data_IF_597175035281
#
_entry.id   IF_597175035281
#
_cell.length_a   1.000
_cell.length_b   1.000
_cell.length_c   1.000
_cell.angle_alpha   90.00
_cell.angle_beta   90.00
_cell.angle_gamma   90.00
#
_symmetry.space_group_name_H-M   'P 1'
#
loop_
_entity.id
_entity.type
_entity.pdbx_description
1 polymer ?
#
# COMPACT_ATOMS: atom_id res chain seq x y z
N UNK A 1 26.01 -20.52 5.17
CA UNK A 1 26.01 -19.92 6.58
C UNK A 1 26.40 -18.71 5.95
N UNK A 2 25.92 -17.44 6.05
CA UNK A 2 25.92 -16.08 5.83
C UNK A 2 27.39 -15.76 6.72
N UNK A 3 28.28 -15.06 6.07
CA UNK A 3 29.41 -14.47 6.56
C UNK A 3 29.51 -12.69 6.47
N UNK A 4 29.63 -12.38 7.96
CA UNK A 4 29.50 -10.86 7.91
C UNK A 4 30.79 -10.16 8.21
N UNK A 5 31.18 -9.75 7.75
CA UNK A 5 32.70 -8.68 8.09
C UNK A 5 32.57 -7.20 8.13
N UNK A 6 32.88 -6.77 9.71
CA UNK A 6 32.57 -5.03 10.03
C UNK A 6 33.79 -4.19 8.91
N UNK A 7 33.30 -3.38 8.39
CA UNK A 7 34.33 -2.25 7.93
C UNK A 7 34.24 -0.63 8.60
N UNK A 8 35.07 0.09 8.29
CA UNK A 8 35.08 1.11 8.30
C UNK A 8 35.00 2.17 6.86
N UNK A 9 34.43 2.66 6.81
CA UNK A 9 34.41 3.57 5.17
C UNK A 9 33.96 5.17 5.60
N UNK A 10 35.43 6.05 5.16
CA UNK A 10 34.48 7.03 5.12
C UNK A 10 33.93 7.98 4.22
N UNK A 11 33.15 9.14 4.52
CA UNK A 11 31.98 9.73 4.18
C UNK A 11 32.57 9.91 2.37
N UNK A 12 33.75 10.28 3.00
CA UNK A 12 34.74 10.37 1.63
C UNK A 12 34.91 9.57 0.30
N UNK A 13 35.10 8.34 1.26
CA UNK A 13 35.31 7.33 0.28
C UNK A 13 33.59 6.95 -0.54
N UNK A 14 32.59 6.64 0.38
CA UNK A 14 31.45 6.96 0.11
C UNK A 14 30.70 7.95 -1.22
N UNK A 15 31.35 8.84 -1.43
CA UNK A 15 30.66 9.93 -2.06
C UNK A 15 31.54 10.26 -2.88
N UNK A 16 32.46 9.02 -3.48
CA UNK A 16 33.66 9.15 -4.56
C UNK A 16 32.77 8.76 -5.26
N UNK A 17 32.81 9.25 -6.69
CA UNK A 17 32.20 8.56 -7.91
C UNK A 17 30.91 9.01 -7.88
N UNK A 18 30.17 9.21 -6.65
CA UNK A 18 29.03 9.19 -6.71
C UNK A 18 27.98 9.91 -7.87
N UNK A 19 27.16 8.93 -7.97
CA UNK A 19 26.02 9.49 -9.30
C UNK A 19 24.51 9.16 -9.18
N UNK A 20 23.57 10.30 -9.23
CA UNK A 20 22.03 9.63 -9.13
C UNK A 20 21.38 9.96 -10.65
N UNK A 21 21.18 9.06 -11.06
CA UNK A 21 20.44 9.22 -12.87
C UNK A 21 19.44 8.39 -13.09
N UNK A 22 18.78 8.12 -14.34
CA UNK A 22 18.14 6.84 -14.55
C UNK A 22 19.08 5.81 -15.53
N UNK A 23 19.87 6.37 -16.27
CA UNK A 23 20.72 4.92 -16.72
C UNK A 23 21.73 4.14 -16.30
N UNK A 24 22.36 4.73 -15.06
CA UNK A 24 23.38 3.96 -13.75
C UNK A 24 22.76 4.01 -12.72
N UNK A 25 21.55 4.25 -12.71
CA UNK A 25 20.81 4.39 -10.52
C UNK A 25 21.50 5.11 -10.28
N UNK A 26 21.79 4.65 -8.72
CA UNK A 26 22.26 5.73 -7.92
C UNK A 26 23.71 4.68 -7.32
N UNK A 27 24.91 5.08 -7.59
CA UNK A 27 25.98 4.63 -6.95
C UNK A 27 26.81 5.19 -6.51
N UNK A 28 27.84 4.99 -6.19
CA UNK A 28 28.47 5.45 -4.71
C UNK A 28 29.74 4.91 -4.55
N UNK A 29 31.08 4.69 -3.42
CA UNK A 29 32.06 3.88 -3.73
C UNK A 29 33.03 3.80 -4.72
N UNK A 30 33.25 4.70 -5.62
CA UNK A 30 34.75 4.66 -6.91
C UNK A 30 33.11 3.75 -8.20
N UNK A 31 31.82 3.84 -7.75
CA UNK A 31 30.59 2.78 -9.09
C UNK A 31 30.98 1.50 -8.28
N UNK A 32 31.29 0.99 -7.20
CA UNK A 32 31.09 -0.60 -6.64
C UNK A 32 30.51 -0.40 -5.86
N UNK A 33 29.42 0.34 -5.31
CA UNK A 33 28.00 0.33 -4.98
C UNK A 33 26.87 0.86 -5.18
N UNK A 34 25.56 -0.22 -5.32
CA UNK A 34 24.70 0.57 -5.62
C UNK A 34 23.72 0.90 -3.96
N UNK A 35 23.54 2.10 -4.25
CA UNK A 35 23.04 3.01 -3.08
C UNK A 35 21.52 2.21 -3.15
N UNK A 36 20.72 2.56 -4.31
CA UNK A 36 19.31 2.21 -3.86
C UNK A 36 19.32 0.69 -5.43
N UNK A 37 19.50 0.50 -4.61
CA UNK A 37 19.24 -1.21 -4.92
C UNK A 37 17.82 -1.38 -5.83
N UNK A 38 16.78 -2.17 -6.89
CA UNK A 38 15.49 -1.99 -7.38
C UNK A 38 14.71 -2.63 -6.14
N UNK A 39 15.02 -3.22 -5.29
CA UNK A 39 14.04 -3.84 -3.95
C UNK A 39 13.89 -2.46 -2.86
N UNK A 40 14.90 -1.31 -3.06
CA UNK A 40 14.80 -0.26 -2.29
C UNK A 40 13.62 0.26 -2.72
N UNK A 41 12.93 1.41 -1.61
CA UNK A 41 12.49 2.71 -1.79
C UNK A 41 13.20 4.00 -1.99
N UNK A 42 12.49 4.55 -3.19
CA UNK A 42 12.63 6.17 -3.06
C UNK A 42 13.31 6.50 -1.71
N UNK A 43 13.88 7.98 -2.03
CA UNK A 43 14.54 8.66 -1.05
C UNK A 43 13.19 9.46 -0.33
N UNK A 44 12.92 9.38 1.13
CA UNK A 44 12.00 9.99 1.53
C UNK A 44 12.29 10.58 2.34
N UNK A 45 13.31 10.94 3.20
CA UNK A 45 14.13 12.08 3.76
C UNK A 45 13.65 13.50 3.77
N UNK A 46 12.92 13.89 4.33
CA UNK A 46 12.93 15.43 4.05
C UNK A 46 14.06 16.40 4.40
N UNK A 47 14.50 17.32 3.84
CA UNK A 47 15.17 18.49 4.73
C UNK A 47 16.08 18.35 6.28
N UNK A 48 14.76 18.51 6.40
CA UNK A 48 15.22 18.42 8.56
C UNK A 48 15.97 17.08 8.47
N UNK A 49 15.62 15.79 7.80
CA UNK A 49 16.22 14.30 8.31
C UNK A 49 17.14 14.40 7.58
N UNK A 50 17.53 15.11 6.22
CA UNK A 50 18.78 14.96 5.69
C UNK A 50 19.79 16.18 6.35
N UNK A 51 19.29 17.35 7.27
CA UNK A 51 20.07 18.07 7.54
C UNK A 51 20.52 17.53 9.69
N UNK A 52 19.58 16.40 9.76
CA UNK A 52 20.34 15.95 10.84
C UNK A 52 21.07 14.63 11.19
N UNK A 53 21.56 14.17 9.65
CA UNK A 53 22.75 13.59 9.53
C UNK A 53 23.98 13.57 9.50
N UNK A 54 24.00 15.47 8.86
CA UNK A 54 24.68 16.06 8.72
C UNK A 54 24.92 16.70 9.75
N UNK A 55 24.27 17.12 10.58
CA UNK A 55 24.62 17.46 11.94
C UNK A 55 24.83 16.47 13.07
N UNK A 56 24.50 15.52 12.70
CA UNK A 56 25.54 14.11 13.60
C UNK A 56 26.85 13.96 13.36
N UNK A 57 27.13 14.00 11.81
CA UNK A 57 28.58 13.54 11.56
C UNK A 57 29.12 14.80 11.80
N UNK A 58 28.91 16.11 11.68
CA UNK A 58 29.69 17.39 12.35
C UNK A 58 30.20 17.62 14.08
N UNK A 59 29.25 16.74 14.88
CA UNK A 59 28.98 16.59 15.48
C UNK A 59 30.49 15.34 16.18
N UNK A 60 30.66 14.20 15.31
CA UNK A 60 31.17 13.58 15.79
C UNK A 60 30.36 12.42 16.59
N UNK A 61 29.43 12.55 16.59
CA UNK A 61 28.25 11.31 17.23
C UNK A 61 28.37 10.03 16.30
N UNK A 62 28.24 8.90 16.69
CA UNK A 62 28.03 7.44 15.88
C UNK A 62 26.75 7.60 14.79
N UNK A 63 26.98 7.73 13.65
CA UNK A 63 25.46 7.33 13.22
C UNK A 63 25.56 6.02 13.43
N UNK A 64 24.03 5.18 13.12
CA UNK A 64 23.52 3.72 13.17
C UNK A 64 24.30 3.30 12.24
N UNK A 65 24.85 1.97 12.07
CA UNK A 65 25.43 1.00 11.05
C UNK A 65 25.38 0.93 10.23
N UNK A 66 25.93 0.55 9.17
CA UNK A 66 25.39 0.46 7.40
C UNK A 66 25.55 -1.61 7.57
N UNK A 67 24.54 -1.85 6.51
CA UNK A 67 24.67 -2.72 6.25
C UNK A 67 24.43 -3.22 4.92
N UNK A 68 25.62 -3.39 4.15
CA UNK A 68 26.09 -4.01 2.81
C UNK A 68 25.90 -5.52 2.07
N UNK A 69 25.25 -5.57 1.12
CA UNK A 69 25.21 -7.28 0.76
C UNK A 69 26.60 -6.55 0.01
N UNK A 70 27.11 -8.57 -0.59
CA UNK A 70 28.04 -8.58 -1.41
C UNK A 70 27.16 -9.62 -2.55
N UNK A 71 27.37 -8.78 -4.12
CA UNK A 71 26.69 -9.86 -4.81
C UNK A 71 27.90 -10.42 -6.03
N UNK A 72 28.06 -11.84 -5.33
CA UNK A 72 28.80 -12.82 -6.03
C UNK A 72 29.05 -12.90 -7.38
N UNK A 73 27.84 -12.14 -8.25
CA UNK A 73 27.59 -12.48 -9.82
C UNK A 73 28.23 -10.81 -10.51
N UNK A 74 28.32 -9.63 -9.47
CA UNK A 74 28.32 -8.47 -10.20
C UNK A 74 30.00 -7.81 -10.09
N UNK A 75 30.81 -7.85 -10.88
CA UNK A 75 31.95 -7.74 -10.97
C UNK A 75 32.20 -6.11 -10.94
N UNK A 76 31.38 -5.36 -11.13
CA UNK A 76 31.38 -3.75 -11.93
C UNK A 76 31.12 -3.30 -10.41
N UNK A 77 29.40 -3.44 -9.92
CA UNK A 77 28.98 -3.24 -8.83
C UNK A 77 28.60 -3.87 -7.47
N UNK A 78 30.13 -4.70 -6.92
CA UNK A 78 29.99 -6.07 -6.12
C UNK A 78 29.27 -5.39 -5.02
N UNK A 79 28.73 -4.11 -4.66
CA UNK A 79 27.85 -4.25 -3.28
C UNK A 79 26.67 -3.32 -3.64
N UNK A 80 25.48 -3.44 -2.65
CA UNK A 80 24.30 -3.17 -2.48
C UNK A 80 23.81 -3.15 -1.07
N UNK A 81 23.16 -1.27 -0.97
CA UNK A 81 23.01 -1.07 0.34
C UNK A 81 21.62 -2.16 0.64
N UNK A 82 21.93 -2.69 2.24
CA UNK A 82 20.60 -3.25 2.57
C UNK A 82 20.07 -2.65 3.77
N UNK A 83 20.69 -1.81 4.57
CA UNK A 83 20.12 -1.16 4.83
C UNK A 83 21.31 0.14 5.31
N UNK A 84 20.28 1.27 5.69
CA UNK A 84 21.00 2.80 5.70
C UNK A 84 21.13 3.58 4.50
N UNK A 85 20.44 3.26 3.35
CA UNK A 85 20.47 4.04 2.22
C UNK A 85 19.61 5.50 2.51
N UNK A 86 18.88 6.08 3.41
CA UNK A 86 18.20 7.45 3.39
C UNK A 86 19.63 7.83 4.01
N UNK A 87 20.37 7.35 4.91
CA UNK A 87 21.92 8.09 5.69
C UNK A 87 23.02 8.51 4.58
N UNK A 88 23.00 6.75 3.64
CA UNK A 88 23.89 7.45 2.68
C UNK A 88 23.36 8.45 1.51
N UNK A 89 22.63 8.24 1.57
CA UNK A 89 21.73 9.27 0.13
C UNK A 89 22.30 11.02 0.69
N UNK A 90 21.51 10.72 1.61
CA UNK A 90 21.50 11.99 2.88
C UNK A 90 23.23 12.70 2.47
N UNK A 91 24.30 11.94 2.45
CA UNK A 91 25.82 12.42 3.03
C UNK A 91 25.82 12.05 1.55
N UNK A 92 25.43 11.38 0.27
CA UNK A 92 26.26 11.89 -0.86
C UNK A 92 25.60 13.52 -1.61
N UNK A 93 23.97 13.57 -1.65
CA UNK A 93 23.53 14.57 -1.65
C UNK A 93 24.37 15.80 -1.20
N UNK A 94 23.98 15.82 -0.11
CA UNK A 94 25.05 17.18 0.99
C UNK A 94 26.77 17.45 -0.26
N UNK A 95 27.21 16.09 -0.48
CA UNK A 95 28.75 16.36 -0.54
C UNK A 95 28.50 17.09 -2.21
N UNK A 96 27.93 16.11 -3.09
CA UNK A 96 26.69 17.05 -3.87
C UNK A 96 26.49 17.96 -4.15
N UNK A 97 26.01 18.79 -2.97
CA UNK A 97 25.13 20.14 -3.14
C UNK A 97 23.96 20.47 -3.17
N UNK A 98 23.53 19.23 -3.24
CA UNK A 98 22.18 19.36 -3.73
C UNK A 98 20.82 20.52 -2.41
N UNK A 99 21.38 20.17 -1.14
CA UNK A 99 21.12 20.75 -0.19
C UNK A 99 22.24 21.55 1.03
N UNK A 100 21.34 22.29 1.44
CA UNK A 100 22.35 23.19 2.43
C UNK A 100 21.88 22.48 4.02
N UNK A 101 23.37 22.71 4.80
CA UNK A 101 23.05 22.87 6.09
C UNK A 101 23.10 23.98 6.70
N UNK A 102 22.59 24.75 7.52
CA UNK A 102 22.52 25.91 8.17
C UNK A 102 22.79 27.20 7.04
N UNK A 103 22.26 26.76 6.16
CA UNK A 103 22.06 27.62 4.73
C UNK A 103 23.27 27.90 3.98
N UNK A 104 24.45 26.58 4.43
CA UNK A 104 25.76 26.59 3.47
C UNK A 104 25.50 25.24 3.36
N UNK A 105 25.77 25.45 1.42
CA UNK A 105 25.98 24.12 1.17
C UNK A 105 27.51 23.73 1.50
N UNK A 106 27.82 22.28 1.15
CA UNK A 106 28.95 21.48 1.25
C UNK A 106 30.50 22.81 0.59
N UNK A 107 29.98 22.74 -0.73
CA UNK A 107 31.44 23.96 -1.55
C UNK A 107 31.99 25.20 -0.71
N UNK A 108 30.40 26.04 0.14
CA UNK A 108 30.49 26.96 0.91
C UNK A 108 31.20 26.63 2.41
N UNK A 109 31.00 25.59 2.82
CA UNK A 109 32.34 25.41 3.83
C UNK A 109 33.33 25.63 4.19
N UNK A 110 33.76 26.08 5.32
CA UNK A 110 35.31 26.13 5.87
C UNK A 110 36.12 24.92 5.54
N UNK A 111 37.15 25.06 5.14
CA UNK A 111 37.80 23.47 4.26
C UNK A 111 38.23 22.56 5.86
N UNK A 112 38.04 23.05 7.01
CA UNK A 112 38.35 21.99 8.08
C UNK A 112 37.74 21.54 8.49
N UNK A 113 36.33 22.41 7.87
CA UNK A 113 34.55 21.55 8.24
C UNK A 113 34.54 20.41 7.26
N UNK A 114 34.70 21.02 5.74
CA UNK A 114 34.34 19.40 4.56
C UNK A 114 35.41 18.71 4.72
N UNK A 115 37.21 19.04 5.25
CA UNK A 115 37.67 17.64 5.82
C UNK A 115 37.39 16.67 7.04
N UNK A 116 36.56 17.54 8.16
CA UNK A 116 36.16 16.74 8.82
C UNK A 116 34.79 16.01 8.58
N UNK A 117 34.03 16.62 7.64
CA UNK A 117 32.54 15.68 7.23
C UNK A 117 32.94 14.58 6.11
N UNK A 118 34.58 14.86 5.15
CA UNK A 118 34.67 13.76 4.27
C UNK A 118 35.29 12.36 5.23
N UNK A 119 36.62 12.99 6.38
CA UNK A 119 36.98 12.02 7.10
C UNK A 119 36.39 11.32 8.17
N UNK A 120 34.85 11.60 7.99
CA UNK A 120 34.15 10.78 9.19
C UNK A 120 33.86 9.44 8.65
N UNK A 121 33.95 8.07 9.76
CA UNK A 121 34.12 6.99 9.72
C UNK A 121 32.51 6.72 9.91
N UNK A 122 32.21 6.01 8.97
CA UNK A 122 30.95 4.93 8.92
C UNK A 122 31.74 3.65 9.17
N UNK A 123 30.58 2.73 9.98
CA UNK A 123 30.68 1.65 10.46
C UNK A 123 29.54 0.91 9.42
N UNK A 124 30.49 -0.03 8.90
CA UNK A 124 29.65 -0.76 7.88
C UNK A 124 29.43 -2.46 8.19
N UNK A 125 28.21 -2.98 8.19
CA UNK A 125 28.79 -4.42 8.07
C UNK A 125 28.28 -5.18 6.70
N UNK A 126 29.34 -5.76 6.20
CA UNK A 126 29.07 -6.46 4.48
C UNK A 126 28.92 -7.92 5.19
N UNK A 127 27.48 -8.64 4.57
CA UNK A 127 27.11 -9.29 4.29
C UNK A 127 27.42 -10.17 3.01
N UNK A 128 28.02 -11.53 3.02
CA UNK A 128 28.09 -12.29 2.14
C UNK A 128 26.95 -13.65 2.10
N UNK A 129 26.47 -14.24 1.48
CA UNK A 129 25.17 -15.51 1.64
C UNK A 129 24.38 -16.06 0.56
N UNK A 130 23.82 -17.21 1.17
CA UNK A 130 22.95 -17.26 0.30
C UNK A 130 21.59 -16.24 0.18
N UNK A 131 20.68 -15.75 -1.03
CA UNK A 131 19.73 -14.80 -1.08
C UNK A 131 18.71 -15.40 -0.21
N UNK A 132 18.65 -16.21 0.60
CA UNK A 132 17.30 -16.48 1.75
C UNK A 132 17.72 -16.26 3.15
N UNK A 133 18.96 -16.48 3.35
CA UNK A 133 19.83 -16.06 4.36
C UNK A 133 19.92 -14.92 4.63
N UNK A 134 20.29 -14.16 3.71
CA UNK A 134 20.27 -12.32 3.71
C UNK A 134 18.94 -11.91 4.10
N UNK A 135 17.92 -12.85 3.23
CA UNK A 135 16.42 -11.97 3.56
C UNK A 135 16.06 -12.32 4.97
N UNK A 136 16.09 -13.59 5.52
CA UNK A 136 15.74 -13.85 6.94
C UNK A 136 16.48 -12.69 7.58
N UNK A 137 17.72 -11.81 7.69
CA UNK A 137 18.75 -11.36 8.29
C UNK A 137 17.64 -10.18 8.18
N UNK A 138 17.59 -9.47 7.05
CA UNK A 138 17.08 -8.19 6.07
C UNK A 138 15.95 -8.00 7.01
N UNK A 139 15.08 -8.81 6.76
CA UNK A 139 13.73 -8.92 7.67
C UNK A 139 14.29 -8.65 9.47
N UNK A 140 14.84 -9.17 10.31
CA UNK A 140 15.75 -8.96 11.49
C UNK A 140 16.15 -8.02 11.64
N UNK A 141 17.14 -7.02 11.04
CA UNK A 141 17.58 -5.49 11.29
C UNK A 141 16.48 -4.80 11.05
N UNK A 142 15.54 -4.89 10.32
CA UNK A 142 14.53 -3.75 9.94
C UNK A 142 13.65 -3.79 11.30
N UNK A 143 13.66 -4.15 12.57
CA UNK A 143 13.05 -4.42 13.42
C UNK A 143 12.97 -2.83 14.11
N UNK A 144 14.30 -2.51 14.17
CA UNK A 144 15.19 -1.46 15.30
C UNK A 144 14.94 0.04 13.93
N UNK A 145 14.73 0.15 13.03
CA UNK A 145 14.27 1.20 12.00
C UNK A 145 13.02 2.17 11.74
N UNK A 146 13.25 2.39 10.85
CA UNK A 146 12.04 2.99 9.79
C UNK A 146 11.18 1.69 9.17
N UNK A 147 10.82 1.02 9.87
CA UNK A 147 9.95 -0.36 9.06
C UNK A 147 9.96 -0.47 7.76
N UNK A 148 10.29 -1.36 6.62
CA UNK A 148 9.87 -1.61 5.82
C UNK A 148 8.64 -2.29 5.98
N UNK A 149 7.43 -1.53 4.93
CA UNK A 149 6.13 -2.17 5.34
C UNK A 149 6.12 -3.91 3.97
N UNK A 150 5.74 -4.84 4.67
CA UNK A 150 5.24 -5.75 4.17
C UNK A 150 5.76 -6.13 2.37
N UNK A 151 5.03 -4.87 1.69
CA UNK A 151 5.60 -4.97 0.17
C UNK A 151 7.12 -4.77 -0.37
N UNK A 152 7.36 -3.61 0.68
CA UNK A 152 8.87 -3.54 0.64
C UNK A 152 9.63 -4.30 0.60
N UNK A 153 9.40 -5.64 1.24
CA UNK A 153 10.09 -6.94 1.96
C UNK A 153 10.02 -8.15 0.50
N UNK A 154 8.94 -7.53 0.41
CA UNK A 154 8.34 -9.12 -0.80
C UNK A 154 9.22 -8.61 -1.66
N UNK A 155 9.79 -7.40 -2.73
CA UNK A 155 10.11 -6.40 -3.55
C UNK A 155 11.69 -7.07 -3.12
N UNK A 156 11.87 -7.12 -2.10
CA UNK A 156 13.35 -7.22 -1.49
C UNK A 156 13.60 -9.01 -1.99
N UNK A 157 12.32 -9.45 -1.74
CA UNK A 157 12.78 -11.38 -1.86
C UNK A 157 12.80 -11.86 -3.08
N UNK A 158 11.72 -11.01 -3.63
CA UNK A 158 11.59 -11.63 -5.20
C UNK A 158 11.92 -10.31 -6.35
N UNK A 159 13.07 -9.98 -5.57
CA UNK A 159 14.04 -9.05 -6.60
C UNK A 159 14.33 -10.04 -7.79
N UNK A 160 14.23 -8.84 -8.92
CA UNK A 160 14.30 -9.53 -10.62
C UNK A 160 13.62 -8.65 -11.80
N UNK A 161 14.18 -8.56 -12.69
CA UNK A 161 13.55 -8.04 -14.07
C UNK A 161 11.87 -7.43 -14.03
N UNK A 162 11.11 -8.31 -13.77
CA UNK A 162 9.80 -8.33 -12.99
C UNK A 162 9.25 -7.06 -12.15
N UNK A 163 10.27 -7.19 -11.01
CA UNK A 163 9.90 -6.35 -9.88
C UNK A 163 10.51 -4.97 -10.11
N UNK A 164 11.78 -5.31 -10.79
CA UNK A 164 12.47 -3.56 -10.99
C UNK A 164 11.42 -2.76 -12.32
N UNK A 165 10.69 -3.72 -13.17
CA UNK A 165 9.66 -3.08 -14.71
C UNK A 165 9.00 -2.63 -13.79
N UNK A 166 7.83 -3.52 -12.84
CA UNK A 166 6.81 -3.15 -12.52
C UNK A 166 6.54 -2.13 -11.56
N UNK A 167 8.25 -1.42 -10.68
CA UNK A 167 8.50 -0.01 -10.10
C UNK A 167 8.56 0.68 -10.80
N UNK A 168 8.62 0.95 -12.34
CA UNK A 168 8.40 1.80 -12.74
C UNK A 168 7.39 2.64 -12.79
N UNK A 169 6.05 1.36 -13.46
CA UNK A 169 4.87 1.41 -13.72
C UNK A 169 4.19 2.25 -12.30
N UNK A 170 4.46 1.45 -11.05
CA UNK A 170 3.45 1.75 -9.84
C UNK A 170 4.08 2.26 -9.16
N UNK A 171 5.65 2.58 -8.77
CA UNK A 171 5.94 2.91 -7.59
C UNK A 171 7.16 4.28 -8.05
N UNK A 172 7.32 5.04 -8.71
CA UNK A 172 7.58 6.42 -9.33
C UNK A 172 7.23 7.44 -9.16
N UNK A 173 7.71 8.63 -8.56
CA UNK A 173 7.28 9.60 -8.65
C UNK A 173 6.28 10.06 -9.61
N UNK A 174 5.10 10.21 -9.68
CA UNK A 174 4.40 10.68 -11.01
C UNK A 174 4.08 9.20 -11.97
N UNK A 175 4.35 8.74 -11.76
CA UNK A 175 3.95 7.09 -12.40
C UNK A 175 2.76 6.89 -13.00
N UNK A 176 2.23 5.71 -14.01
CA UNK A 176 1.30 6.13 -14.69
C UNK A 176 0.03 5.04 -13.82
N UNK A 177 0.48 4.49 -12.49
CA UNK A 177 -0.40 3.76 -12.25
C UNK A 177 -0.93 4.73 -11.21
N UNK A 178 -0.05 5.82 -10.56
CA UNK A 178 -0.98 6.90 -9.74
C UNK A 178 -1.49 7.66 -10.60
N UNK A 179 -1.64 8.29 -11.68
CA UNK A 179 -1.99 9.14 -13.03
C UNK A 179 -3.21 8.42 -13.05
N UNK A 180 -3.58 7.36 -13.25
CA UNK A 180 -4.72 6.27 -13.35
C UNK A 180 -5.73 6.50 -12.41
N UNK A 181 -5.12 6.25 -11.29
CA UNK A 181 -5.25 5.29 -9.98
C UNK A 181 -5.37 5.97 -8.68
N UNK A 182 -5.17 7.55 -8.35
CA UNK A 182 -5.15 8.43 -7.75
C UNK A 182 -6.76 8.19 -6.53
N UNK A 183 -7.85 8.74 -7.39
CA UNK A 183 -9.21 8.85 -7.03
C UNK A 183 -9.57 7.57 -6.57
N UNK A 184 -9.19 6.05 -7.46
CA UNK A 184 -9.42 4.83 -7.07
C UNK A 184 -9.05 3.82 -5.95
N UNK A 185 -7.85 4.53 -6.20
CA UNK A 185 -6.79 3.26 -5.21
C UNK A 185 -6.58 4.10 -4.03
N UNK A 186 -6.38 3.05 -2.17
CA UNK A 186 -6.40 3.75 -1.58
C UNK A 186 -4.59 3.64 -1.68
N UNK A 187 -3.69 4.52 -0.49
CA UNK A 187 -2.49 4.55 -0.64
C UNK A 187 -1.28 5.21 -1.25
N UNK A 188 -0.30 5.21 -1.05
CA UNK A 188 0.94 6.52 -1.18
C UNK A 188 1.90 5.41 -2.19
N UNK A 189 2.31 6.11 -3.06
CA UNK A 189 3.58 5.56 -3.87
C UNK A 189 4.86 5.34 -3.32
N UNK A 190 5.20 6.37 -2.45
CA UNK A 190 6.35 6.23 -1.67
C UNK A 190 6.48 5.07 -0.66
N UNK A 191 5.32 3.98 -0.29
CA UNK A 191 5.12 2.78 0.68
C UNK A 191 4.76 1.64 -0.60
N UNK A 192 4.81 1.31 -2.22
CA UNK A 192 4.53 0.62 -2.63
C UNK A 192 3.18 0.14 -2.72
N UNK A 193 2.17 1.00 -1.97
CA UNK A 193 0.92 0.71 -1.95
C UNK A 193 0.47 0.21 -3.17
N UNK A 194 0.43 1.30 -4.52
CA UNK A 194 0.02 0.92 -5.74
C UNK A 194 0.09 -0.32 -6.36
N UNK A 195 1.81 -0.57 -6.19
CA UNK A 195 1.99 -2.01 -6.64
C UNK A 195 1.70 -3.06 -6.24
N UNK A 196 1.60 -3.11 -4.53
CA UNK A 196 0.60 -4.39 -3.81
C UNK A 196 -0.67 -4.85 -4.18
N UNK A 197 -1.68 -3.36 -4.01
CA UNK A 197 -2.48 -3.18 -5.29
C UNK A 197 -2.86 -4.22 -6.38
N UNK A 198 -2.20 -3.79 -7.07
CA UNK A 198 -2.18 -4.77 -8.49
C UNK A 198 -1.67 -5.96 -8.73
N UNK A 199 -0.96 -6.07 -7.43
CA UNK A 199 -0.46 -7.55 -6.83
C UNK A 199 -1.54 -8.25 -6.47
N UNK A 200 -2.29 -7.68 -5.28
CA UNK A 200 -3.60 -8.06 -5.17
C UNK A 200 -4.60 -8.86 -5.79
N UNK A 201 -4.66 -7.71 -6.98
CA UNK A 201 -6.14 -7.54 -7.97
C UNK A 201 -5.36 -8.98 -9.06
N UNK A 202 -4.17 -9.12 -9.17
CA UNK A 202 -3.66 -9.85 -10.36
C UNK A 202 -3.59 -11.58 -9.87
N UNK A 203 -3.01 -11.30 -8.82
CA UNK A 203 -3.39 -12.99 -8.19
C UNK A 203 -4.82 -13.18 -7.46
N UNK A 204 -5.82 -12.38 -6.64
CA UNK A 204 -7.20 -12.74 -7.11
C UNK A 204 -7.84 -12.93 -8.48
N UNK A 205 -7.42 -12.30 -9.64
CA UNK A 205 -7.83 -12.44 -11.09
C UNK A 205 -7.65 -13.89 -11.45
N UNK A 206 -6.22 -14.33 -11.34
CA UNK A 206 -5.79 -16.00 -11.93
C UNK A 206 -6.33 -16.95 -10.90
N UNK A 207 -6.71 -16.70 -9.36
CA UNK A 207 -7.30 -17.31 -8.81
C UNK A 207 -8.99 -17.66 -9.07
N UNK A 208 -9.40 -17.00 -9.47
CA UNK A 208 -10.90 -16.79 -10.45
C UNK A 208 -10.85 -17.70 -12.06
N UNK A 209 -9.96 -17.44 -12.24
CA UNK A 209 -9.39 -18.24 -13.58
C UNK A 209 -8.69 -19.60 -13.27
N UNK A 210 -8.93 -20.13 -11.73
CA UNK A 210 -8.97 -21.66 -11.13
C UNK A 210 -7.46 -21.75 -10.98
N UNK A 211 -6.49 -20.43 -11.13
CA UNK A 211 -5.04 -21.37 -10.83
C UNK A 211 -5.35 -20.39 -9.30
N UNK A 212 -5.29 -21.16 -7.89
CA UNK A 212 -4.93 -20.70 -6.53
C UNK A 212 -3.86 -20.01 -6.40
N UNK A 213 -3.74 -18.35 -6.43
CA UNK A 213 -2.68 -17.85 -6.23
C UNK A 213 -2.42 -16.69 -5.26
N UNK A 214 -1.58 -16.69 -4.11
CA UNK A 214 -1.30 -15.39 -3.53
C UNK A 214 -0.29 -14.38 -4.16
N UNK A 215 -0.55 -12.94 -3.42
CA UNK A 215 0.33 -12.20 -3.79
C UNK A 215 1.58 -12.51 -3.65
N UNK A 216 2.49 -12.96 -3.01
CA UNK A 216 3.41 -13.91 -2.91
C UNK A 216 3.71 -14.83 -3.40
N UNK A 217 3.04 -15.87 -3.93
CA UNK A 217 2.94 -16.81 -4.44
C UNK A 217 3.19 -16.48 -6.25
N UNK A 218 2.38 -15.73 -6.45
CA UNK A 218 2.38 -14.63 -8.01
C UNK A 218 3.71 -14.12 -7.91
N UNK A 219 4.06 -13.36 -7.07
CA UNK A 219 5.74 -12.95 -7.58
C UNK A 219 6.79 -13.43 -7.48
N UNK A 220 6.61 -14.92 -6.93
CA UNK A 220 7.67 -16.16 -7.17
C UNK A 220 7.28 -16.29 -8.20
N UNK A 221 6.31 -17.17 -8.77
CA UNK A 221 5.73 -17.28 -10.06
C UNK A 221 6.71 -16.34 -11.09
N UNK A 222 6.46 -15.02 -11.19
CA UNK A 222 6.80 -14.19 -12.10
C UNK A 222 8.32 -13.24 -11.81
N UNK A 223 9.48 -13.83 -10.46
CA UNK A 223 10.32 -12.97 -10.44
C UNK A 223 11.51 -12.89 -11.62
N UNK A 224 11.36 -13.89 -12.08
CA UNK A 224 12.35 -13.74 -13.32
C UNK A 224 11.92 -13.68 -15.19
N UNK A 225 10.77 -13.17 -14.92
CA UNK A 225 9.81 -12.67 -16.16
C UNK A 225 10.24 -11.62 -16.79
N UNK A 226 10.26 -10.97 -17.75
CA UNK A 226 10.95 -9.91 -18.46
C UNK A 226 10.85 -8.48 -18.17
N UNK A 227 9.43 -8.70 -17.78
CA UNK A 227 8.89 -7.12 -17.80
C UNK A 227 7.79 -7.41 -16.64
N UNK A 228 6.81 -6.47 -16.31
CA UNK A 228 5.67 -6.55 -15.45
C UNK A 228 4.55 -6.17 -16.66
N UNK A 229 4.48 -6.31 -17.88
CA UNK A 229 3.53 -5.59 -18.78
C UNK A 229 1.79 -6.65 -18.51
N UNK A 230 1.82 -7.64 -18.22
CA UNK A 230 0.52 -8.24 -17.91
C UNK A 230 0.06 -7.84 -17.07
N UNK A 231 0.43 -7.52 -15.68
CA UNK A 231 0.33 -6.87 -14.50
C UNK A 231 -0.29 -5.51 -14.75
N UNK A 232 1.04 -4.49 -15.77
CA UNK A 232 0.00 -3.31 -15.87
C UNK A 232 -0.79 -2.95 -17.28
N UNK A 233 -0.50 -3.85 -17.86
CA UNK A 233 -2.02 -4.20 -18.54
C UNK A 233 -3.32 -4.38 -18.27
N UNK A 234 -3.36 -5.31 -16.95
CA UNK A 234 -4.83 -5.86 -16.22
C UNK A 234 -5.30 -4.79 -15.48
N UNK A 235 -3.96 -4.11 -14.61
CA UNK A 235 -4.27 -3.12 -13.87
C UNK A 235 -5.13 -1.48 -14.75
N UNK A 236 -4.56 -1.72 -15.70
CA UNK A 236 -5.31 -0.46 -16.71
C UNK A 236 -6.36 -0.83 -17.13
N UNK A 237 -6.57 -2.42 -17.86
CA UNK A 237 -8.19 -2.38 -17.75
C UNK A 237 -8.98 -2.05 -16.76
N UNK A 238 -8.82 -2.55 -15.98
CA UNK A 238 -9.99 -2.20 -14.44
C UNK A 238 -10.05 -0.94 -13.88
N UNK A 239 -8.99 -0.37 -13.98
CA UNK A 239 -9.33 1.07 -13.49
C UNK A 239 -10.10 2.19 -15.05
N UNK A 240 -9.93 1.97 -16.61
CA UNK A 240 -10.18 2.14 -17.63
C UNK A 240 -11.87 1.91 -17.26
N UNK A 241 -12.33 0.56 -17.17
CA UNK A 241 -13.60 0.36 -17.20
C UNK A 241 -14.05 1.07 -15.58
N UNK A 242 -13.94 0.88 -14.79
CA UNK A 242 -14.10 1.54 -13.67
C UNK A 242 -14.63 3.13 -13.96
N UNK A 243 -13.44 4.28 -14.68
CA UNK A 243 -13.82 5.49 -14.99
C UNK A 243 -14.75 5.40 -16.25
N UNK A 244 -14.87 4.10 -17.24
CA UNK A 244 -15.91 4.46 -18.26
C UNK A 244 -17.23 4.21 -18.04
N UNK A 245 -17.64 3.38 -16.60
CA UNK A 245 -18.70 3.26 -16.18
C UNK A 245 -19.50 3.87 -15.26
N UNK A 246 -18.76 4.81 -13.99
CA UNK A 246 -19.06 5.38 -13.20
C UNK A 246 -18.14 6.83 -13.27
N UNK A 247 -19.32 8.02 -13.14
CA UNK A 247 -18.84 9.18 -13.18
C UNK A 247 -18.05 9.66 -11.85
N UNK A 248 -16.77 9.91 -12.12
CA UNK A 248 -15.86 10.42 -11.55
C UNK A 248 -16.01 11.83 -10.47
N UNK A 249 -16.44 12.43 -11.43
CA UNK A 249 -16.87 13.55 -10.63
C UNK A 249 -17.62 14.02 -9.51
N UNK A 250 -18.96 13.29 -9.96
CA UNK A 250 -20.19 12.99 -8.60
C UNK A 250 -19.57 11.73 -7.62
N UNK A 251 -18.96 10.97 -8.31
CA UNK A 251 -19.37 9.83 -7.53
C UNK A 251 -17.97 9.19 -6.13
N UNK A 252 -16.61 10.39 -7.11
CA UNK A 252 -15.49 10.10 -6.14
C UNK A 252 -15.26 9.13 -4.83
N UNK A 253 -16.43 10.54 -3.40
CA UNK A 253 -16.45 9.98 -2.58
C UNK A 253 -16.85 8.33 -1.67
N UNK A 254 -17.59 7.34 -2.79
CA UNK A 254 -17.79 6.42 -2.40
C UNK A 254 -16.89 5.25 -3.78
N UNK A 255 -15.90 5.91 -4.55
CA UNK A 255 -15.45 4.91 -5.76
C UNK A 255 -14.11 4.77 -4.69
N UNK A 256 -13.29 5.36 -3.99
CA UNK A 256 -12.03 5.42 -3.63
C UNK A 256 -12.02 4.04 -2.82
N UNK A 257 -11.16 3.33 -3.15
CA UNK A 257 -10.72 2.13 -2.38
C UNK A 257 -11.47 0.41 -2.59
N UNK A 258 -12.34 0.74 -3.75
CA UNK A 258 -13.06 -0.38 -3.49
C UNK A 258 -12.40 -1.64 -4.24
N UNK A 259 -12.71 -2.98 -4.38
CA UNK A 259 -12.27 -3.58 -5.05
C UNK A 259 -12.75 -3.92 -6.86
N UNK A 260 -12.10 -2.64 -7.07
CA UNK A 260 -12.14 -2.86 -8.84
C UNK A 260 -12.00 -3.99 -10.04
N UNK A 261 -11.08 -4.39 -9.32
CA UNK A 261 -10.85 -6.10 -9.97
C UNK A 261 -12.00 -7.05 -10.34
N UNK A 262 -12.34 -6.93 -8.50
CA UNK A 262 -13.16 -8.15 -8.42
C UNK A 262 -14.51 -7.70 -9.00
N UNK A 263 -15.03 -6.38 -9.62
CA UNK A 263 -16.01 -5.82 -10.57
C UNK A 263 -15.87 -5.90 -11.82
N UNK A 264 -14.71 -5.84 -12.61
CA UNK A 264 -14.23 -5.82 -13.68
C UNK A 264 -14.27 -7.34 -13.79
N UNK A 265 -13.70 -8.27 -13.08
CA UNK A 265 -14.24 -9.47 -13.56
C UNK A 265 -15.30 -10.13 -13.57
N UNK A 266 -16.26 -9.84 -12.54
CA UNK A 266 -17.46 -9.77 -13.19
C UNK A 266 -18.46 -9.47 -14.02
N UNK A 267 -18.07 -8.01 -14.35
CA UNK A 267 -18.64 -7.14 -15.47
C UNK A 267 -18.36 -6.38 -16.22
N UNK A 268 -17.08 -6.23 -16.79
CA UNK A 268 -16.12 -6.30 -17.75
C UNK A 268 -16.59 -6.38 -18.98
N UNK A 269 -17.32 -7.57 -19.26
CA UNK A 269 -17.82 -8.51 -20.68
C UNK A 269 -19.62 -7.51 -20.92
N UNK A 270 -19.69 -7.16 -19.85
CA UNK A 270 -21.49 -6.87 -20.05
C UNK A 270 -21.35 -5.32 -20.32
N UNK A 271 -22.49 -5.05 -21.13
CA UNK A 271 -22.69 -4.02 -21.05
C UNK A 271 -23.69 -3.48 -20.22
N UNK A 272 -23.47 -1.96 -19.63
CA UNK A 272 -23.86 -1.48 -18.57
C UNK A 272 -24.34 -0.04 -18.94
N UNK A 273 -25.70 0.11 -18.66
CA UNK A 273 -26.59 1.52 -18.84
C UNK A 273 -25.98 2.30 -17.70
N UNK A 274 -24.95 3.26 -18.51
CA UNK A 274 -24.80 4.00 -17.18
C UNK A 274 -25.06 5.41 -16.98
N UNK A 275 -26.39 5.68 -17.82
CA UNK A 275 -27.09 6.77 -17.31
C UNK A 275 -27.97 6.49 -16.10
N UNK A 276 -28.55 4.94 -16.18
CA UNK A 276 -29.34 4.43 -15.23
C UNK A 276 -29.15 3.74 -13.66
N UNK A 277 -27.41 3.35 -14.23
CA UNK A 277 -26.47 3.32 -12.93
C UNK A 277 -26.55 5.00 -12.12
N UNK A 278 -25.76 5.74 -12.87
CA UNK A 278 -25.78 7.07 -12.23
C UNK A 278 -26.56 7.54 -11.25
N UNK A 279 -27.78 7.88 -11.88
CA UNK A 279 -29.03 8.12 -11.88
C UNK A 279 -29.60 7.36 -10.17
N UNK A 280 -29.42 5.81 -10.28
CA UNK A 280 -29.56 5.21 -8.90
C UNK A 280 -28.57 5.31 -7.76
N UNK A 281 -26.84 5.29 -8.38
CA UNK A 281 -26.33 5.73 -6.81
C UNK A 281 -27.01 6.95 -6.60
N UNK A 282 -27.03 8.20 -7.75
CA UNK A 282 -27.16 9.57 -7.15
C UNK A 282 -28.43 9.43 -5.91
N UNK A 283 -29.52 9.09 -6.30
CA UNK A 283 -30.73 8.36 -5.43
C UNK A 283 -30.43 7.73 -4.35
N UNK A 284 -29.31 6.45 -4.10
CA UNK A 284 -29.19 5.83 -2.61
C UNK A 284 -28.00 6.61 -2.03
N UNK A 285 -27.18 7.57 -2.40
CA UNK A 285 -26.68 8.64 -1.69
C UNK A 285 -26.72 9.50 -0.64
N UNK A 286 -27.86 9.75 -0.99
CA UNK A 286 -29.19 10.62 -0.46
C UNK A 286 -29.65 9.69 0.43
N UNK A 287 -29.90 8.61 0.55
CA UNK A 287 -30.57 7.76 1.51
C UNK A 287 -29.99 7.38 2.80
N UNK A 288 -30.63 7.99 4.02
CA UNK A 288 -30.35 7.95 5.27
C UNK A 288 -30.20 6.45 6.20
N UNK A 289 -31.18 5.56 5.19
CA UNK A 289 -30.80 4.59 5.89
C UNK A 289 -29.18 3.55 5.83
N UNK A 290 -28.63 4.28 4.82
CA UNK A 290 -27.56 3.50 4.11
C UNK A 290 -26.15 3.97 5.30
N UNK A 291 -25.81 3.26 6.00
CA UNK A 291 -24.90 3.54 7.10
C UNK A 291 -23.61 3.27 6.15
N UNK A 292 -23.03 2.40 4.87
CA UNK A 292 -21.83 2.03 4.46
C UNK A 292 -21.82 2.86 2.97
N UNK A 293 -21.81 4.03 2.47
CA UNK A 293 -21.86 4.92 1.27
C UNK A 293 -20.50 3.77 0.28
N UNK A 294 -19.83 3.58 0.66
CA UNK A 294 -18.93 3.03 -0.36
C UNK A 294 -19.31 1.52 -0.51
N UNK A 295 -20.82 0.92 -0.42
CA UNK A 295 -21.16 -0.27 -0.60
C UNK A 295 -22.34 -0.20 -1.65
N UNK A 296 -22.31 1.60 -2.03
CA UNK A 296 -23.68 1.85 -2.74
C UNK A 296 -23.20 1.04 -4.29
N UNK A 297 -21.85 1.62 -4.90
CA UNK A 297 -21.60 0.65 -6.05
C UNK A 297 -21.22 -0.50 -6.46
N UNK A 298 -21.15 -1.69 -5.15
CA UNK A 298 -21.56 -2.73 -5.31
C UNK A 298 -23.00 -3.06 -4.94
N UNK A 299 -23.34 -2.73 -4.45
CA UNK A 299 -24.86 -2.66 -4.24
C UNK A 299 -25.85 -2.82 -5.74
N UNK A 300 -25.41 -1.99 -6.69
CA UNK A 300 -26.04 -1.26 -7.78
C UNK A 300 -25.92 -2.43 -8.75
N UNK A 301 -24.11 -2.62 -8.67
CA UNK A 301 -23.94 -4.10 -9.50
C UNK A 301 -24.32 -5.09 -9.19
N UNK A 302 -24.73 -5.87 -7.71
CA UNK A 302 -25.20 -7.05 -7.21
C UNK A 302 -26.53 -7.27 -7.44
N UNK A 303 -27.49 -5.91 -6.84
CA UNK A 303 -28.51 -5.65 -6.18
C UNK A 303 -28.33 -6.91 -4.62
N UNK A 304 -27.25 -6.83 -4.28
CA UNK A 304 -27.28 -7.60 -2.48
C UNK A 304 -27.35 -6.16 -1.26
N UNK A 305 -28.11 -6.32 -1.07
CA UNK A 305 -28.42 -5.25 0.65
C UNK A 305 -27.44 -5.53 1.27
N UNK A 306 -26.44 -6.44 1.63
CA UNK A 306 -25.34 -7.49 2.39
C UNK A 306 -24.06 -5.66 2.23
N UNK A 307 -24.09 -4.93 1.03
CA UNK A 307 -22.89 -4.18 0.58
C UNK A 307 -23.44 -2.67 1.27
N UNK A 308 -24.83 -2.69 1.71
CA UNK A 308 -25.02 -1.33 2.54
C UNK A 308 -25.16 -1.10 3.78
N UNK A 309 -24.78 -1.94 4.64
CA UNK A 309 -25.26 -2.24 6.06
C UNK A 309 -26.15 -1.12 6.11
N UNK A 310 -27.65 -1.31 5.89
CA UNK A 310 -28.80 -0.44 6.20
C UNK A 310 -28.91 -0.28 8.01
N UNK A 311 -29.58 0.50 8.08
CA UNK A 311 -29.28 0.83 10.00
C UNK A 311 -30.35 -0.11 10.60
N UNK A 312 -29.84 -0.66 11.58
CA UNK A 312 -30.88 -1.54 12.45
C UNK A 312 -31.59 -0.43 13.52
N UNK A 313 -32.49 -1.23 13.81
CA UNK A 313 -33.61 -0.89 15.04
C UNK A 313 -32.50 -0.32 16.24
N UNK A 314 -32.55 0.96 16.84
CA UNK A 314 -31.87 1.22 17.99
C UNK A 314 -32.84 0.76 19.37
N UNK A 315 -32.32 0.61 20.50
CA UNK A 315 -33.05 -0.38 21.43
C UNK A 315 -34.04 0.47 22.06
N UNK A 316 -34.73 1.60 21.97
CA UNK A 316 -35.75 2.31 22.42
C UNK A 316 -36.41 1.97 21.23
N UNK A 317 -36.80 1.64 20.06
CA UNK A 317 -37.30 1.02 19.17
C UNK A 317 -37.92 0.41 19.50
N UNK A 318 -36.89 -0.99 19.57
CA UNK A 318 -36.96 -2.54 19.94
C UNK A 318 -38.16 -2.29 20.95
N UNK A 319 -37.71 -1.52 22.16
CA UNK A 319 -38.52 -1.79 23.25
C UNK A 319 -39.96 -1.73 23.12
N UNK A 320 -40.10 -0.31 22.61
CA UNK A 320 -41.05 0.05 21.96
C UNK A 320 -42.20 -1.27 21.44
N UNK A 321 -41.26 -1.54 20.72
CA UNK A 321 -42.01 -2.54 19.60
C UNK A 321 -42.12 -4.05 20.66
N UNK A 322 -41.29 -4.15 21.28
CA UNK A 322 -41.64 -5.43 22.31
C UNK A 322 -42.87 -5.11 23.21
N UNK A 323 -42.90 -3.93 23.89
CA UNK A 323 -43.90 -3.57 24.78
C UNK A 323 -45.22 -3.48 23.80
N UNK A 324 -45.12 -3.13 22.96
CA UNK A 324 -46.57 -3.12 21.80
C UNK A 324 -47.06 -4.66 21.76
N UNK A 325 -46.24 -5.31 21.62
CA UNK A 325 -46.31 -6.77 21.03
C UNK A 325 -46.98 -7.58 21.93
N UNK A 326 -46.74 -7.29 23.76
CA UNK A 326 -47.15 -7.64 24.76
C UNK A 326 -46.05 -8.64 25.33
N UNK A 327 -44.94 -8.48 24.54
CA UNK A 327 -43.85 -9.61 24.77
C UNK A 327 -43.98 -10.78 24.16
N UNK A 328 -44.50 -10.58 23.34
CA UNK A 328 -45.05 -12.26 22.44
C UNK A 328 -44.64 -12.04 21.00
N UNK A 329 -43.99 -13.00 20.68
CA UNK A 329 -43.51 -13.43 18.47
C UNK A 329 -44.82 -13.24 18.17
N UNK A 330 -44.95 -12.56 17.02
CA UNK A 330 -46.07 -12.95 16.72
C UNK A 330 -46.28 -13.94 15.60
N UNK A 331 -45.36 -14.69 15.09
CA UNK A 331 -45.21 -16.06 14.75
C UNK A 331 -45.53 -17.13 15.18
N UNK A 332 -44.27 -16.99 16.27
CA UNK A 332 -44.70 -18.45 16.94
C UNK A 332 -45.43 -18.59 18.14
N UNK A 333 -46.05 -17.30 18.53
CA UNK A 333 -47.22 -16.71 20.12
C UNK A 333 -46.27 -17.09 21.30
N UNK A 334 -44.36 -17.33 21.21
CA UNK A 334 -43.93 -17.79 22.60
C UNK A 334 -43.99 -15.94 23.44
N UNK A 335 -44.18 -16.35 24.56
CA UNK A 335 -44.06 -14.51 25.22
C UNK A 335 -42.20 -14.92 25.85
N UNK A 336 -41.63 -14.00 25.17
CA UNK A 336 -40.11 -14.07 25.48
C UNK A 336 -39.68 -12.85 26.05
N UNK A 337 -38.64 -12.55 26.82
CA UNK A 337 -37.81 -11.31 27.22
C UNK A 337 -36.73 -10.76 26.16
N UNK A 338 -37.11 -9.37 26.22
CA UNK A 338 -36.52 -8.82 25.29
C UNK A 338 -34.71 -9.12 24.53
N UNK A 339 -34.15 -9.74 25.23
CA UNK A 339 -33.11 -10.45 25.07
C UNK A 339 -32.79 -11.40 24.04
N UNK A 340 -34.19 -12.16 23.80
CA UNK A 340 -34.37 -13.09 23.09
C UNK A 340 -34.73 -12.65 21.80
N UNK A 341 -35.16 -11.68 21.75
CA UNK A 341 -36.10 -11.22 20.74
C UNK A 341 -35.26 -10.19 19.49
N UNK A 342 -35.23 -10.20 18.31
CA UNK A 342 -34.65 -8.88 17.46
C UNK A 342 -35.41 -8.53 16.44
N UNK A 343 -35.31 -7.03 16.36
CA UNK A 343 -36.00 -6.04 15.22
C UNK A 343 -36.06 -6.25 13.92
N UNK A 344 -36.91 -6.98 13.29
CA UNK A 344 -36.87 -7.10 11.81
C UNK A 344 -38.01 -6.37 11.37
N UNK A 345 -37.98 -5.31 10.45
CA UNK A 345 -38.70 -4.45 9.25
C UNK A 345 -39.75 -5.35 9.04
N UNK A 346 -41.23 -4.64 9.61
CA UNK A 346 -42.24 -5.37 8.46
C UNK A 346 -42.17 -4.89 7.29
N UNK A 347 -42.09 -3.98 6.99
CA UNK A 347 -41.85 -3.70 5.31
C UNK A 347 -40.50 -3.30 5.29
N UNK A 348 -39.78 -3.97 4.13
CA UNK A 348 -38.23 -4.14 4.49
C UNK A 348 -38.05 -2.91 3.32
N UNK A 349 -36.36 -2.56 3.56
CA UNK A 349 -36.10 -1.52 3.07
C UNK A 349 -36.42 -1.07 1.25
N UNK A 350 -36.12 -2.49 0.81
CA UNK A 350 -36.10 -2.37 -0.97
C UNK A 350 -37.96 -2.04 -0.62
N UNK A 351 -38.32 -1.96 -0.41
CA UNK A 351 -40.07 -1.79 -0.35
C UNK A 351 -40.66 -0.45 0.33
N UNK A 352 -39.51 0.81 0.50
CA UNK A 352 -39.79 1.97 0.89
C UNK A 352 -39.38 1.64 2.56
N UNK A 353 -39.42 0.90 3.39
CA UNK A 353 -39.34 1.09 4.70
C UNK A 353 -38.16 1.47 4.91
N UNK A 354 -38.55 2.44 6.32
CA UNK A 354 -37.90 2.91 6.92
C UNK A 354 -37.62 2.20 8.56
N UNK A 355 -36.22 3.02 9.10
CA UNK A 355 -36.16 2.19 10.70
C UNK A 355 -36.96 3.44 11.33
N UNK A 356 -38.24 2.86 11.83
CA UNK A 356 -38.76 3.74 12.43
C UNK A 356 -39.95 2.73 13.26
N UNK A 357 -40.23 3.04 14.31
CA UNK A 357 -40.98 2.47 15.18
C UNK A 357 -42.30 1.56 14.90
N UNK A 358 -43.04 2.29 13.49
CA UNK A 358 -44.32 1.61 13.14
C UNK A 358 -43.80 0.37 12.28
N UNK A 359 -42.06 0.52 11.75
CA UNK A 359 -42.24 -0.27 10.67
C UNK A 359 -40.95 -1.72 12.16
N UNK A 360 -40.77 -1.59 12.65
CA UNK A 360 -40.36 -2.47 13.75
C UNK A 360 -41.32 -3.55 14.32
N UNK A 361 -40.82 -4.40 14.37
CA UNK A 361 -41.96 -5.83 15.05
C UNK A 361 -40.53 -6.93 15.80
N UNK A 362 -40.67 -7.16 16.72
CA UNK A 362 -39.82 -8.00 17.49
C UNK A 362 -39.89 -9.53 17.17
N UNK A 363 -38.90 -10.16 16.93
CA UNK A 363 -39.37 -11.88 16.76
C UNK A 363 -38.13 -12.54 17.41
N UNK A 364 -38.85 -13.56 17.68
CA UNK A 364 -37.62 -14.33 18.49
C UNK A 364 -36.58 -15.14 17.74
N UNK A 365 -35.40 -15.46 17.99
CA UNK A 365 -34.15 -15.77 17.25
C UNK A 365 -34.67 -16.78 15.81
N UNK A 366 -35.53 -17.73 16.39
CA UNK A 366 -35.79 -18.55 15.26
C UNK A 366 -36.51 -18.54 14.52
N UNK A 367 -37.32 -17.31 14.85
CA UNK A 367 -38.73 -16.98 13.54
C UNK A 367 -37.60 -15.89 13.00
N UNK A 368 -37.17 -14.74 13.06
CA UNK A 368 -35.80 -14.19 12.75
C UNK A 368 -34.92 -14.57 11.42
N UNK A 369 -34.46 -15.96 11.32
CA UNK A 369 -34.13 -16.46 10.86
C UNK A 369 -34.65 -17.27 9.61
N UNK A 370 -35.67 -17.34 9.98
CA UNK A 370 -36.31 -17.51 8.62
C UNK A 370 -37.13 -17.10 7.67
#
# INVERSE_FOLDING_TARGET
MMTIKQINVTVGEITNGYVNNDEQGVRGYGGLLDIRPPFQREFIYNEREQQAVIATVLKGYPLNVMYWVRRADDAECPYEVMDGQQRTLSLCEYVDGKFSYEFKNFFNQPEDIQRRILSYKLTVYVCEGEPSEKLDWFKTINIAGKQLNEQEINNAVYAGPFVSDAKRHFSKTNCGAYRLGKDLVNGTLNRQDFLKKALEWMAEHETREGHRQTLVGYMAAHQHDLDANSLWLYYQKVLNWAIANFDMKKFKSIMKGLNWALWYDKYGTKTLDTVALGRRIATLMRDSEIQRPSGIIPYVLTGDECHLNLKTFPDDIKHEAWERQKHVCPICQRELDFEFMEGIHITPWRKGGRTVTENCRMLCRECASI
#
